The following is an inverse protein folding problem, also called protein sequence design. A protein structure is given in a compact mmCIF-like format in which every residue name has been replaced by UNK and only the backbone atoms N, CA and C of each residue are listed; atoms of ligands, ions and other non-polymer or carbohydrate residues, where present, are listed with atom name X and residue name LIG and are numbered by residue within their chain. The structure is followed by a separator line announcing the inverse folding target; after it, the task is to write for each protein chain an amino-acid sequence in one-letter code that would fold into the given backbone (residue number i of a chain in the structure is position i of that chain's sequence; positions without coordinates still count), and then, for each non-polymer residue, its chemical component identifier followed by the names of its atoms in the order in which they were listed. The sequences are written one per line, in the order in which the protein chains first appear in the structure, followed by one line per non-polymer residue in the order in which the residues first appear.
data_IF_325030747243
#
_entry.id   IF_325030747243
#
_cell.length_a   1.000
_cell.length_b   1.000
_cell.length_c   1.000
_cell.angle_alpha   90.00
_cell.angle_beta   90.00
_cell.angle_gamma   90.00
#
_symmetry.space_group_name_H-M   'P 1'
#
loop_
_entity.id
_entity.type
_entity.pdbx_description
1 polymer ?
#
# COMPACT_ATOMS: atom_id res chain seq x y z
N UNK A 1 -1.04 -15.54 59.68
CA UNK A 1 0.36 -15.51 58.69
C UNK A 1 -0.09 -15.88 57.73
N UNK A 2 0.04 -15.20 56.27
CA UNK A 2 -0.03 -15.22 55.20
C UNK A 2 -1.21 -14.78 54.61
N UNK A 3 -0.85 -14.28 53.37
CA UNK A 3 -1.18 -13.43 52.93
C UNK A 3 -2.07 -13.56 51.47
N UNK A 4 -2.69 -12.97 50.92
CA UNK A 4 -3.27 -12.56 49.39
C UNK A 4 -2.58 -13.48 48.48
N UNK A 5 -3.99 -13.94 47.39
CA UNK A 5 -3.93 -14.06 45.85
C UNK A 5 -4.67 -14.42 44.77
N UNK A 6 -5.73 -13.08 44.57
CA UNK A 6 -6.54 -13.00 43.51
C UNK A 6 -5.30 -12.84 42.22
N UNK A 7 -5.49 -14.51 41.46
CA UNK A 7 -4.87 -14.11 40.24
C UNK A 7 -5.89 -13.61 39.04
N UNK A 8 -5.96 -12.83 39.15
CA UNK A 8 -6.72 -12.41 37.66
C UNK A 8 -5.50 -12.41 36.42
N UNK A 9 -5.95 -13.30 35.96
CA UNK A 9 -5.06 -13.29 34.58
C UNK A 9 -5.75 -12.78 34.00
N UNK A 10 -5.81 -11.44 33.04
CA UNK A 10 -6.01 -10.65 32.48
C UNK A 10 -5.02 -11.02 31.05
N UNK A 11 -5.41 -12.44 30.86
CA UNK A 11 -4.89 -12.70 29.23
C UNK A 11 -4.83 -12.04 28.05
N UNK A 12 -4.46 -10.84 28.09
CA UNK A 12 -3.89 -10.60 26.63
C UNK A 12 -4.85 -10.40 25.52
N UNK A 13 -5.89 -9.24 25.48
CA UNK A 13 -6.36 -9.17 23.80
C UNK A 13 -5.09 -9.48 23.06
N UNK A 14 -4.77 -10.22 22.21
CA UNK A 14 -4.40 -10.41 21.44
C UNK A 14 -4.80 -9.76 20.22
N UNK A 15 -4.75 -8.67 19.87
CA UNK A 15 -5.38 -8.01 18.70
C UNK A 15 -4.79 -8.40 17.18
N UNK A 16 -4.89 -9.59 16.66
CA UNK A 16 -4.01 -10.29 15.65
C UNK A 16 -4.28 -9.46 14.05
N UNK A 17 -3.95 -7.94 14.07
CA UNK A 17 -4.63 -7.38 13.03
C UNK A 17 -3.96 -8.54 11.94
N UNK A 18 -4.80 -9.15 10.65
CA UNK A 18 -4.61 -9.74 9.58
C UNK A 18 -3.67 -9.25 9.20
N UNK A 19 -2.70 -9.94 8.66
CA UNK A 19 -1.92 -9.43 7.44
C UNK A 19 -1.75 -10.45 6.67
N UNK A 20 -1.51 -10.01 5.10
CA UNK A 20 -0.76 -10.78 4.41
C UNK A 20 0.06 -11.04 4.49
N UNK A 21 0.61 -12.41 4.33
CA UNK A 21 2.46 -13.05 3.98
C UNK A 21 2.31 -13.03 2.37
N UNK A 22 3.23 -12.36 1.71
CA UNK A 22 3.99 -13.10 0.31
C UNK A 22 5.20 -13.71 0.60
N UNK A 23 5.74 -15.00 0.84
CA UNK A 23 6.49 -16.17 0.73
C UNK A 23 7.49 -15.51 -0.31
N UNK A 24 8.68 -15.59 -0.22
CA UNK A 24 9.94 -15.04 -0.82
C UNK A 24 10.27 -16.29 -1.43
N UNK A 25 9.89 -17.49 -1.36
CA UNK A 25 9.60 -19.02 -1.82
C UNK A 25 9.28 -18.63 -3.24
N UNK A 26 8.30 -18.03 -2.92
CA UNK A 26 6.98 -17.94 -4.18
C UNK A 26 6.92 -16.40 -4.64
N UNK A 27 7.47 -16.04 -5.69
CA UNK A 27 7.08 -14.40 -6.01
C UNK A 27 5.75 -14.13 -6.57
N UNK A 28 4.93 -15.49 -7.16
CA UNK A 28 4.10 -15.50 -7.81
C UNK A 28 3.06 -15.49 -7.34
N UNK A 29 2.65 -15.23 -6.04
CA UNK A 29 1.66 -15.34 -4.80
C UNK A 29 1.03 -13.78 -4.87
N UNK A 30 -0.16 -13.63 -5.08
CA UNK A 30 -1.01 -12.56 -5.33
C UNK A 30 -2.32 -12.71 -4.81
N UNK A 31 -2.88 -11.80 -4.24
CA UNK A 31 -4.40 -11.80 -3.73
C UNK A 31 -5.49 -11.12 -4.58
N UNK A 32 -6.74 -11.21 -5.32
CA UNK A 32 -7.17 -10.67 -5.54
C UNK A 32 -8.38 -10.19 -5.00
N UNK A 33 -8.56 -9.07 -4.82
CA UNK A 33 -9.39 -7.71 -4.70
C UNK A 33 -10.29 -7.81 -5.32
N UNK A 34 -11.80 -7.69 -4.72
CA UNK A 34 -12.96 -7.38 -5.37
C UNK A 34 -13.56 -5.87 -4.82
N UNK A 35 -13.23 -4.49 -5.83
CA UNK A 35 -13.59 -3.20 -4.84
C UNK A 35 -15.43 -3.48 -5.16
N UNK A 36 -15.57 -2.83 -4.03
CA UNK A 36 -17.16 -2.54 -4.14
C UNK A 36 -17.78 -1.71 -4.92
N UNK A 37 -17.12 -0.65 -5.18
CA UNK A 37 -17.15 0.63 -5.88
C UNK A 37 -16.54 -0.01 -7.40
N UNK A 38 -16.93 0.81 -8.61
CA UNK A 38 -16.57 1.15 -10.19
C UNK A 38 -14.87 2.01 -9.56
N UNK A 39 -13.62 1.24 -10.25
CA UNK A 39 -12.44 1.46 -10.58
C UNK A 39 -12.11 2.51 -11.41
N UNK A 40 -13.47 3.80 -11.28
CA UNK A 40 -12.81 4.73 -12.25
C UNK A 40 -12.95 5.87 -12.02
N UNK A 41 -11.70 5.97 -11.46
CA UNK A 41 -11.32 6.98 -10.74
C UNK A 41 -10.69 8.46 -11.19
N UNK A 42 -11.20 9.48 -10.69
CA UNK A 42 -10.73 11.24 -10.72
C UNK A 42 -10.08 11.40 -9.98
N UNK A 43 -10.56 10.83 -8.46
CA UNK A 43 -9.29 11.01 -7.33
C UNK A 43 -9.13 9.73 -6.59
N UNK A 44 -8.14 9.36 -5.96
CA UNK A 44 -7.97 8.44 -4.92
C UNK A 44 -6.94 8.76 -3.80
N UNK A 45 -6.85 8.03 -3.08
CA UNK A 45 -6.25 7.90 -2.14
C UNK A 45 -6.07 5.97 -1.51
N UNK A 46 -4.11 5.90 -1.92
CA UNK A 46 -3.93 4.64 -1.47
C UNK A 46 -3.07 4.04 0.08
N UNK A 47 -3.46 4.19 0.80
CA UNK A 47 -2.19 3.69 2.14
C UNK A 47 -2.42 2.26 2.26
N UNK A 48 -1.49 2.10 2.94
CA UNK A 48 -1.29 0.42 3.36
C UNK A 48 -0.01 0.23 4.59
N UNK A 49 -0.09 -0.52 5.21
CA UNK A 49 1.43 -0.66 6.26
C UNK A 49 2.49 -2.09 5.18
N UNK A 50 3.18 -1.99 5.09
CA UNK A 50 4.10 -3.15 4.44
C UNK A 50 5.64 -3.37 5.00
N UNK A 51 6.15 -4.61 5.23
CA UNK A 51 7.11 -4.74 6.02
C UNK A 51 8.17 -5.78 4.58
N UNK A 52 8.64 -4.99 4.21
CA UNK A 52 8.92 -5.85 2.52
C UNK A 52 10.48 -6.36 3.36
N UNK A 53 10.70 -7.70 2.05
CA UNK A 53 11.98 -8.45 2.60
C UNK A 53 12.92 -8.47 1.65
N UNK A 54 12.71 -8.36 0.79
CA UNK A 54 13.73 -8.09 -0.50
C UNK A 54 14.11 -6.62 -0.81
N UNK A 55 15.37 -6.61 -1.39
CA UNK A 55 15.70 -4.97 -2.13
C UNK A 55 15.14 -5.12 -3.66
N UNK A 56 14.99 -3.64 -4.09
CA UNK A 56 14.35 -3.39 -5.28
C UNK A 56 13.31 -3.37 -4.99
N UNK A 57 12.62 -2.71 -6.67
CA UNK A 57 11.23 -2.46 -6.96
C UNK A 57 10.44 -3.41 -6.60
N UNK A 58 9.23 -3.78 -5.49
CA UNK A 58 8.23 -4.46 -5.58
C UNK A 58 6.56 -4.15 -5.57
N UNK A 59 5.92 -4.94 -6.61
CA UNK A 59 4.53 -4.64 -6.15
C UNK A 59 4.05 -5.10 -5.39
N UNK A 60 3.43 -3.91 -4.84
CA UNK A 60 2.27 -4.01 -3.68
C UNK A 60 1.05 -3.92 -4.55
N UNK A 61 0.48 -2.77 -5.22
CA UNK A 61 -0.90 -3.35 -5.98
C UNK A 61 -1.14 -3.00 -7.03
N UNK A 62 -1.78 -3.90 -8.28
CA UNK A 62 -1.68 -3.20 -9.77
C UNK A 62 -3.60 -3.69 -9.98
N UNK A 63 -3.97 -2.60 -10.76
CA UNK A 63 -4.95 -2.57 -11.48
C UNK A 63 -4.88 -2.67 -12.86
N UNK A 64 -5.46 -2.97 -13.25
CA UNK A 64 -5.40 -3.44 -15.03
C UNK A 64 -6.59 -3.56 -15.49
N UNK A 65 -6.43 -2.96 -16.78
CA UNK A 65 -8.32 -3.05 -17.41
C UNK A 65 -7.78 -4.14 -18.60
N UNK A 66 -8.45 -4.58 -19.64
CA UNK A 66 -8.07 -4.89 -21.48
C UNK A 66 -7.34 -4.10 -21.92
N UNK A 67 -7.25 -2.83 -21.81
CA UNK A 67 -6.90 -2.10 -22.80
C UNK A 67 -5.69 -1.50 -21.69
N UNK A 68 -4.95 -1.68 -20.71
CA UNK A 68 -3.84 -1.24 -20.06
C UNK A 68 -3.33 -2.30 -18.73
N UNK A 69 -2.70 -2.89 -18.82
CA UNK A 69 -2.12 -3.52 -17.66
C UNK A 69 -1.32 -2.22 -16.61
N UNK A 70 -1.01 -0.78 -17.08
CA UNK A 70 -0.51 -0.25 -15.70
C UNK A 70 -1.60 0.95 -15.52
N UNK A 71 -2.77 0.79 -15.54
CA UNK A 71 -4.02 1.21 -15.52
C UNK A 71 -3.66 2.30 -13.91
N UNK A 72 -3.30 1.36 -12.99
CA UNK A 72 -3.07 1.78 -11.56
C UNK A 72 -2.37 1.03 -10.58
N UNK A 73 -0.72 1.19 -10.92
CA UNK A 73 0.21 0.74 -9.88
C UNK A 73 0.90 0.87 -9.05
N UNK A 74 1.07 0.60 -8.25
CA UNK A 74 2.15 0.75 -7.05
C UNK A 74 3.44 0.08 -6.25
N UNK A 75 4.30 0.58 -6.23
CA UNK A 75 6.01 -0.60 -6.17
C UNK A 75 6.18 0.94 -4.66
N UNK A 76 6.92 -0.53 -4.43
CA UNK A 76 8.23 -0.05 -2.69
C UNK A 76 9.70 -1.12 -3.40
N UNK A 77 10.21 -0.11 -2.33
CA UNK A 77 11.52 -0.90 -2.38
C UNK A 77 12.55 0.38 -2.58
N UNK A 78 13.58 0.09 -3.64
CA UNK A 78 14.43 1.38 -4.21
C UNK A 78 13.89 2.68 -4.02
N UNK A 79 12.70 2.86 -4.63
CA UNK A 79 11.76 4.02 -4.65
C UNK A 79 10.40 3.51 -4.37
N UNK A 80 9.86 4.59 -4.34
CA UNK A 80 7.98 4.47 -4.39
C UNK A 80 7.63 4.75 -5.94
N UNK A 81 7.33 4.02 -6.57
CA UNK A 81 6.47 4.09 -7.77
C UNK A 81 5.20 3.72 -8.06
N UNK A 82 4.96 4.74 -9.27
CA UNK A 82 3.57 5.00 -9.29
C UNK A 82 2.97 5.19 -10.67
N UNK A 83 1.83 4.30 -11.34
CA UNK A 83 1.58 4.19 -12.60
C UNK A 83 0.15 4.49 -12.59
N UNK A 84 -0.43 5.72 -13.15
CA UNK A 84 -1.65 5.71 -13.46
C UNK A 84 -1.93 6.17 -15.18
N UNK A 85 -2.29 5.34 -16.09
CA UNK A 85 -2.85 5.06 -17.30
C UNK A 85 -1.90 5.20 -18.00
N UNK A 86 -0.82 4.17 -17.30
CA UNK A 86 0.15 3.89 -17.68
C UNK A 86 1.34 4.45 -17.92
N UNK A 87 1.10 5.83 -17.47
CA UNK A 87 2.52 6.89 -17.19
C UNK A 87 3.09 6.44 -15.90
N UNK A 88 4.69 6.71 -15.67
CA UNK A 88 5.21 6.57 -14.17
C UNK A 88 5.16 7.82 -13.87
N UNK A 89 5.32 7.53 -12.07
CA UNK A 89 6.45 8.46 -10.96
C UNK A 89 7.01 7.79 -10.58
N UNK A 90 8.27 8.35 -10.33
CA UNK A 90 8.86 8.12 -8.46
C UNK A 90 9.19 8.75 -7.29
N UNK A 91 9.09 8.39 -6.34
CA UNK A 91 9.53 9.09 -5.29
C UNK A 91 10.59 8.67 -4.54
N UNK A 92 11.71 8.93 -4.25
CA UNK A 92 13.16 8.38 -3.84
C UNK A 92 12.87 8.48 -2.37
N UNK A 93 13.49 7.03 -1.88
CA UNK A 93 13.17 6.92 -0.14
C UNK A 93 14.83 6.69 0.16
N UNK A 94 15.35 7.67 1.17
CA UNK A 94 16.23 8.64 1.77
C UNK A 94 16.90 7.40 2.61
N UNK A 95 16.11 6.14 3.07
CA UNK A 95 16.56 5.09 3.82
C UNK A 95 15.91 3.96 3.61
N UNK A 96 16.89 2.84 3.85
CA UNK A 96 16.37 1.19 3.79
C UNK A 96 15.95 1.24 5.15
N UNK A 97 14.58 1.14 5.30
CA UNK A 97 13.73 0.57 6.19
C UNK A 97 14.12 -1.04 6.80
N UNK A 98 14.56 -1.52 7.82
CA UNK A 98 14.12 -2.79 7.99
C UNK A 98 12.69 -3.32 8.74
N UNK A 99 11.91 -2.50 8.64
CA UNK A 99 10.65 -2.40 9.62
C UNK A 99 9.59 -2.20 8.84
N UNK A 100 8.24 -2.44 9.46
CA UNK A 100 6.88 -1.67 9.01
C UNK A 100 6.97 -0.47 8.66
N UNK A 101 6.56 0.05 7.16
CA UNK A 101 6.34 1.12 6.97
C UNK A 101 4.90 1.31 6.40
N UNK A 102 4.14 2.51 7.01
CA UNK A 102 3.47 3.23 5.97
C UNK A 102 3.30 3.84 4.90
N UNK A 103 3.07 3.73 4.03
CA UNK A 103 2.78 4.25 2.66
C UNK A 103 1.34 4.89 2.79
N UNK A 104 1.37 6.03 2.09
CA UNK A 104 0.20 6.44 1.30
C UNK A 104 0.59 7.41 0.07
N UNK A 105 -0.27 7.27 -0.31
CA UNK A 105 -0.31 8.33 -1.78
C UNK A 105 -1.62 8.52 -2.44
N UNK A 106 -1.95 10.32 -2.80
CA UNK A 106 -2.89 10.58 -3.00
C UNK A 106 -3.07 11.04 -4.62
N UNK A 107 -3.97 11.14 -4.94
CA UNK A 107 -4.34 12.08 -6.55
C UNK A 107 -5.06 12.42 -6.84
N UNK A 108 -5.38 13.40 -7.47
CA UNK A 108 -5.91 14.10 -8.54
C UNK A 108 -6.22 14.34 -9.78
N UNK A 109 -7.17 14.22 -10.28
CA UNK A 109 -7.19 13.99 -11.88
C UNK A 109 -7.34 15.75 -12.32
N UNK A 110 -8.13 16.59 -11.63
CA UNK A 110 -8.19 17.84 -12.05
C UNK A 110 -6.67 18.94 -12.20
N UNK A 111 -6.15 18.71 -11.42
CA UNK A 111 -4.26 19.49 -11.34
C UNK A 111 -3.81 17.84 -11.57
N UNK A 112 -3.78 17.18 -11.59
CA UNK A 112 -2.93 15.57 -11.89
C UNK A 112 -1.64 15.56 -10.38
N UNK A 113 -2.09 16.43 -9.22
CA UNK A 113 -1.26 16.96 -8.00
C UNK A 113 -1.45 14.95 -7.25
N UNK A 114 -0.13 14.96 -7.07
CA UNK A 114 0.46 13.62 -6.53
C UNK A 114 1.05 13.64 -5.15
N UNK A 115 0.34 13.47 -3.93
CA UNK A 115 0.84 13.57 -2.77
C UNK A 115 1.49 12.14 -2.69
N UNK A 116 2.38 11.77 -1.65
CA UNK A 116 3.32 11.11 -1.00
C UNK A 116 3.61 11.11 0.32
N UNK A 117 3.14 10.43 1.52
CA UNK A 117 3.35 10.57 2.53
C UNK A 117 4.34 9.29 3.24
N UNK A 118 5.27 9.22 3.64
CA UNK A 118 5.80 7.82 4.76
C UNK A 118 5.72 7.95 5.97
N UNK A 119 5.14 7.01 6.67
CA UNK A 119 4.65 7.61 8.34
C UNK A 119 4.32 8.43 8.71
N UNK A 120 3.10 8.98 7.75
CA UNK A 120 2.44 10.37 8.14
C UNK A 120 3.58 11.25 7.98
N UNK A 121 4.76 11.37 6.97
CA UNK A 121 5.51 12.34 7.21
C UNK A 121 4.95 12.76 5.61
N UNK A 122 4.95 14.25 5.05
CA UNK A 122 4.78 14.29 3.54
C UNK A 122 6.12 14.79 3.29
N UNK A 123 6.10 14.01 1.59
CA UNK A 123 7.47 14.28 0.93
C UNK A 123 7.22 15.21 0.00
N UNK A 124 7.91 15.17 -1.31
CA UNK A 124 7.78 16.33 -1.80
C UNK A 124 6.37 16.25 -3.57
N UNK A 125 5.45 16.78 -3.49
CA UNK A 125 4.50 16.93 -4.24
C UNK A 125 4.69 16.40 -5.67
N UNK A 126 4.09 15.75 -6.51
CA UNK A 126 4.42 15.72 -7.90
C UNK A 126 3.38 15.83 -8.91
N UNK A 127 3.71 15.67 -10.11
CA UNK A 127 2.15 15.76 -11.29
C UNK A 127 2.13 14.83 -11.99
N UNK A 128 1.27 14.13 -12.13
CA UNK A 128 0.95 13.28 -13.81
C UNK A 128 -0.25 13.26 -13.55
N UNK A 129 -0.96 12.64 -15.00
CA UNK A 129 -2.23 12.70 -15.68
C UNK A 129 -3.28 13.28 -15.45
N UNK A 130 -2.86 14.89 -15.26
CA UNK A 130 -3.82 15.74 -15.50
C UNK A 130 -5.05 15.50 -16.08
N UNK A 131 -6.37 15.47 -15.65
CA UNK A 131 -7.31 15.45 -16.53
C UNK A 131 -7.67 14.07 -16.76
N UNK A 132 -6.73 13.26 -16.58
CA UNK A 132 -7.58 11.49 -16.48
C UNK A 132 -8.57 11.10 -15.33
N UNK A 133 -9.01 10.16 -16.07
CA UNK A 133 -9.75 9.26 -15.64
C UNK A 133 -9.61 7.73 -15.89
N UNK A 134 -9.47 7.14 -14.30
CA UNK A 134 -9.14 5.25 -14.63
C UNK A 134 -10.31 4.56 -15.43
N UNK A 135 -10.47 3.86 -16.05
CA UNK A 135 -10.89 3.05 -16.68
C UNK A 135 -11.36 1.90 -15.48
N UNK A 136 -13.15 1.54 -15.86
CA UNK A 136 -13.87 0.55 -14.97
C UNK A 136 -13.14 -0.75 -15.38
N UNK A 137 -14.09 -1.97 -14.87
CA UNK A 137 -14.10 -3.25 -15.38
C UNK A 137 -12.32 -4.05 -15.44
N UNK A 138 -11.87 -3.29 -14.81
CA UNK A 138 -10.39 -4.11 -14.46
C UNK A 138 -10.59 -5.21 -13.80
N UNK A 139 -9.25 -5.63 -13.15
CA UNK A 139 -9.02 -6.70 -12.02
C UNK A 139 -7.69 -5.55 -11.18
N UNK A 140 -8.05 -5.64 -10.03
CA UNK A 140 -7.32 -5.16 -8.84
C UNK A 140 -6.33 -6.80 -8.01
N UNK A 141 -5.18 -6.73 -8.27
CA UNK A 141 -4.28 -7.72 -7.41
C UNK A 141 -3.28 -6.77 -6.38
N UNK A 142 -3.36 -7.88 -5.16
CA UNK A 142 -2.08 -6.81 -4.65
C UNK A 142 -0.98 -8.24 -4.38
N UNK A 143 0.28 -8.08 -4.62
CA UNK A 143 1.27 -8.58 -4.42
C UNK A 143 2.25 -8.88 -5.65
N UNK A 144 1.87 -8.21 -6.64
CA UNK A 144 2.35 -8.64 -8.30
C UNK A 144 1.76 -7.72 -9.33
N UNK A 145 2.49 -7.26 -10.19
CA UNK A 145 1.84 -7.47 -11.55
C UNK A 145 1.07 -7.92 -12.49
N UNK A 146 -0.51 -7.98 -12.95
CA UNK A 146 -0.76 -8.90 -13.82
C UNK A 146 -0.19 -8.96 -15.09
N UNK A 147 1.10 -8.61 -15.16
CA UNK A 147 1.70 -9.03 -16.76
C UNK A 147 2.94 -9.45 -16.49
N UNK A 148 3.46 -10.72 -15.91
CA UNK A 148 4.80 -12.08 -16.44
C UNK A 148 4.56 -12.83 -17.37
N UNK A 149 3.18 -12.69 -18.36
CA UNK A 149 3.29 -13.64 -19.53
C UNK A 149 4.63 -14.09 -20.47
N UNK A 150 5.35 -13.18 -19.83
CA UNK A 150 6.55 -12.97 -21.51
C UNK A 150 8.08 -13.27 -20.37
N UNK A 151 7.89 -13.52 -19.08
CA UNK A 151 9.03 -14.54 -17.88
C UNK A 151 10.16 -14.04 -18.15
N UNK A 152 10.33 -12.41 -18.06
CA UNK A 152 11.70 -11.77 -17.51
C UNK A 152 11.37 -10.87 -16.21
N UNK A 153 11.52 -11.57 -15.19
CA UNK A 153 11.65 -10.47 -13.58
C UNK A 153 10.19 -10.39 -13.11
N UNK A 154 9.47 -11.16 -12.39
CA UNK A 154 8.65 -10.67 -11.53
C UNK A 154 8.67 -10.14 -10.47
N UNK A 155 8.74 -8.76 -10.94
CA UNK A 155 8.75 -7.69 -9.02
C UNK A 155 7.95 -7.92 -8.40
N UNK A 156 7.56 -9.40 -7.59
CA UNK A 156 6.20 -9.85 -6.67
C UNK A 156 7.28 -9.00 -4.91
N UNK A 157 5.83 -8.72 -4.55
CA UNK A 157 6.45 -8.25 -3.43
C UNK A 157 6.62 -9.33 -2.52
N UNK A 158 7.73 -9.40 -1.40
CA UNK A 158 8.04 -10.52 -0.83
C UNK A 158 7.78 -9.46 0.76
N UNK A 159 6.98 -10.45 1.75
CA UNK A 159 7.37 -10.47 3.19
C UNK A 159 5.82 -9.75 3.61
N UNK A 160 5.49 -9.11 4.40
CA UNK A 160 4.06 -8.54 5.13
C UNK A 160 3.63 -7.09 4.62
N UNK A 161 1.97 -7.18 4.18
CA UNK A 161 1.49 -6.38 4.40
C UNK A 161 0.09 -6.28 5.06
N UNK A 162 -0.53 -4.66 5.44
CA UNK A 162 -1.71 -5.15 6.01
C UNK A 162 -2.25 -3.66 6.16
N UNK A 163 -3.43 -3.75 6.40
CA UNK A 163 -4.19 -2.18 6.52
C UNK A 163 -4.36 -1.69 5.05
N UNK A 164 -4.44 -2.23 4.18
CA UNK A 164 -4.11 -1.97 2.60
C UNK A 164 -5.85 -1.21 2.37
N UNK A 165 -5.81 -0.14 1.81
CA UNK A 165 -7.17 0.79 1.88
C UNK A 165 -7.26 1.66 0.63
N UNK A 166 -8.31 1.66 -0.31
CA UNK A 166 -8.15 2.45 -1.53
C UNK A 166 -9.38 3.22 -1.17
N UNK A 167 -9.53 4.68 -1.02
CA UNK A 167 -10.62 5.48 -0.79
C UNK A 167 -10.74 6.35 -2.13
N UNK A 168 -11.72 6.38 -2.76
CA UNK A 168 -11.97 7.30 -4.04
C UNK A 168 -11.94 9.18 -4.13
N UNK A 169 -11.06 9.10 -3.37
CA UNK A 169 -10.91 10.77 -2.69
C UNK A 169 -9.41 11.20 -2.87
N UNK A 170 -9.12 12.02 -2.26
CA UNK A 170 -7.91 12.67 -1.51
C UNK A 170 -8.51 13.12 -0.27
N UNK A 171 -7.62 12.10 1.06
CA UNK A 171 -7.81 12.25 2.25
C UNK A 171 -7.11 13.64 2.49
N UNK A 172 -6.91 14.19 4.04
CA UNK A 172 -6.55 15.10 4.46
C UNK A 172 -5.15 14.72 5.03
N UNK A 173 -4.09 15.51 5.29
CA UNK A 173 -2.79 14.90 5.80
C UNK A 173 -3.24 15.00 7.25
N UNK A 174 -4.07 15.16 7.57
CA UNK A 174 -4.26 15.22 9.23
C UNK A 174 -5.03 13.45 9.30
N UNK A 175 -5.89 13.20 8.44
CA UNK A 175 -6.41 11.66 8.49
C UNK A 175 -5.28 10.72 7.87
N UNK A 176 -4.56 11.21 7.04
CA UNK A 176 -3.63 10.32 6.72
C UNK A 176 -2.45 10.19 7.98
N UNK A 177 -2.16 11.53 8.81
CA UNK A 177 -1.53 10.91 10.00
C UNK A 177 -2.27 10.32 11.15
N UNK A 178 -3.36 10.64 10.75
CA UNK A 178 -4.51 9.76 12.24
C UNK A 178 -3.79 8.23 11.73
N UNK A 179 -3.86 7.74 9.97
CA UNK A 179 -3.65 6.39 9.81
C UNK A 179 -2.40 5.68 10.22
N UNK A 180 -1.16 6.44 10.41
CA UNK A 180 0.01 6.52 10.20
C UNK A 180 -0.11 6.33 11.90
N UNK A 181 -0.89 6.44 12.80
CA UNK A 181 -1.01 6.65 14.38
C UNK A 181 -1.70 5.21 14.63
N UNK A 182 -2.88 5.24 13.66
CA UNK A 182 -3.36 4.11 14.43
C UNK A 182 -2.97 2.47 14.77
N UNK A 183 -1.45 2.31 13.72
CA UNK A 183 -0.70 0.51 14.15
C UNK A 183 0.27 1.06 15.10
N UNK A 184 0.61 2.51 15.29
CA UNK A 184 1.59 2.98 16.02
C UNK A 184 1.34 3.02 17.54
N UNK A 185 0.15 2.73 18.19
CA UNK A 185 -0.73 3.00 19.20
C UNK A 185 -0.71 1.79 19.11
N UNK A 186 -0.72 0.93 18.41
CA UNK A 186 -1.19 -0.70 19.10
C UNK A 186 0.57 -1.35 19.35
N UNK A 187 1.48 -0.51 18.65
CA UNK A 187 2.99 -1.21 19.12
C UNK A 187 3.72 -0.63 20.40
N UNK A 188 2.81 0.79 20.72
CA UNK A 188 3.83 0.97 21.95
C UNK A 188 2.72 0.88 23.01
N UNK A 189 2.24 -0.72 23.67
CA UNK A 189 1.43 -1.52 24.73
C UNK A 189 2.37 -2.18 25.10
N UNK A 190 3.48 -2.08 25.87
CA UNK A 190 4.24 -2.45 26.80
C UNK A 190 5.42 -1.63 27.68
#
# INVERSE_FOLDING_TARGET
MLTAGFLLLSGIKSSTFPAFYFPMENIESFVNVHPLHDMSLQAFTLCFWAKAQHAGSQTVLSYSTQERDNELAMTVGTDVGLWIGGHFLSFPLYHKAQGWLHYCMAWASQSGMTNFWLNGAAGKAKSIQKGYVSQAGGTLVLGKARDTLLGTFSNGFTGWMTHVNLWSQVLSPADVRALALYSKLLVWGN
#
